data_IF_200265115201
#
_entry.id   IF_200265115201
#
_cell.length_a   1.000
_cell.length_b   1.000
_cell.length_c   1.000
_cell.angle_alpha   90.00
_cell.angle_beta   90.00
_cell.angle_gamma   90.00
#
_symmetry.space_group_name_H-M   'P 1'
#
loop_
_entity.id
_entity.type
_entity.pdbx_description
1 polymer ?
#
# COMPACT_ATOMS: atom_id res chain seq x y z
N UNK A 1 22.84 17.18 -22.89
CA UNK A 1 21.04 17.34 -22.82
C UNK A 1 21.37 17.18 -24.22
N UNK A 2 20.38 15.93 -24.50
CA UNK A 2 19.43 15.26 -25.72
C UNK A 2 18.20 16.22 -25.58
N UNK A 3 18.07 16.38 -27.05
CA UNK A 3 17.12 17.08 -27.56
C UNK A 3 15.68 16.45 -26.34
N UNK A 4 15.36 15.22 -26.30
CA UNK A 4 14.19 14.42 -25.52
C UNK A 4 14.12 14.95 -24.16
N UNK A 5 15.76 14.90 -23.15
CA UNK A 5 15.36 15.28 -22.26
C UNK A 5 15.15 17.43 -21.68
N UNK A 6 15.24 17.65 -23.26
CA UNK A 6 14.79 19.26 -22.70
C UNK A 6 13.36 18.92 -23.04
N UNK A 7 13.04 18.65 -24.12
CA UNK A 7 11.42 18.60 -24.18
C UNK A 7 10.72 17.99 -22.81
N UNK A 8 10.96 16.72 -22.26
CA UNK A 8 10.80 16.11 -20.76
C UNK A 8 10.84 17.12 -19.78
N UNK A 9 11.47 18.29 -19.75
CA UNK A 9 12.00 18.89 -18.37
C UNK A 9 10.99 20.39 -18.59
N UNK A 10 10.40 20.61 -19.69
CA UNK A 10 9.23 21.22 -20.42
C UNK A 10 8.05 20.55 -20.26
N UNK A 11 7.97 19.41 -19.92
CA UNK A 11 6.53 18.96 -19.75
C UNK A 11 6.16 18.57 -21.07
N UNK A 12 6.86 18.55 -22.38
CA UNK A 12 6.02 18.39 -23.39
C UNK A 12 6.03 16.93 -23.65
N UNK A 13 6.85 16.25 -23.05
CA UNK A 13 7.03 14.46 -23.48
C UNK A 13 6.98 13.93 -21.58
N UNK A 14 6.72 12.45 -21.79
CA UNK A 14 7.07 11.91 -20.78
C UNK A 14 7.98 10.80 -21.20
N UNK A 15 9.06 10.91 -20.62
CA UNK A 15 9.97 9.34 -20.94
C UNK A 15 9.24 8.25 -19.94
N UNK A 16 9.08 7.28 -20.66
CA UNK A 16 8.41 6.00 -19.65
C UNK A 16 9.89 4.61 -20.19
N UNK A 17 9.41 4.08 -18.59
CA UNK A 17 10.40 2.63 -18.81
C UNK A 17 9.49 2.01 -18.32
N UNK A 18 9.51 0.92 -19.74
CA UNK A 18 8.29 -0.90 -19.32
C UNK A 18 8.42 -1.39 -18.25
N UNK A 19 7.82 -1.82 -17.92
CA UNK A 19 8.50 -3.04 -16.51
C UNK A 19 9.16 -4.22 -17.51
N UNK A 20 9.24 -3.85 -18.49
CA UNK A 20 10.33 -4.63 -19.30
C UNK A 20 11.61 -4.46 -19.29
N UNK A 21 11.90 -2.87 -19.02
CA UNK A 21 12.56 -2.28 -18.88
C UNK A 21 13.00 -1.44 -20.52
N UNK A 22 12.38 -1.63 -21.36
CA UNK A 22 12.35 -0.94 -22.67
C UNK A 22 12.29 0.40 -21.87
N UNK A 23 12.62 1.64 -22.81
CA UNK A 23 12.16 3.01 -22.93
C UNK A 23 11.03 3.64 -24.17
N UNK A 24 10.40 4.27 -23.57
CA UNK A 24 9.35 4.90 -24.76
C UNK A 24 9.34 6.34 -24.55
N UNK A 25 8.75 7.05 -25.47
CA UNK A 25 8.58 8.34 -25.33
C UNK A 25 6.65 8.97 -25.31
N UNK A 26 6.56 9.39 -24.75
CA UNK A 26 4.89 9.79 -24.83
C UNK A 26 4.74 11.06 -24.79
N UNK A 27 4.18 11.60 -26.26
CA UNK A 27 4.18 12.82 -26.43
C UNK A 27 2.66 13.37 -25.85
N UNK A 28 1.79 12.82 -25.36
CA UNK A 28 0.81 13.12 -24.59
C UNK A 28 0.59 12.91 -23.14
N UNK A 29 1.19 13.90 -22.41
CA UNK A 29 1.62 13.75 -21.12
C UNK A 29 -0.18 13.92 -20.35
N UNK A 30 -0.91 14.66 -20.81
CA UNK A 30 -2.08 14.64 -20.55
C UNK A 30 -3.28 13.00 -20.41
N UNK A 31 -3.07 12.30 -21.74
CA UNK A 31 -3.67 11.62 -21.79
C UNK A 31 -3.05 10.27 -20.47
N UNK A 32 -1.46 10.02 -20.64
CA UNK A 32 -1.00 9.64 -19.07
C UNK A 32 -1.48 9.46 -18.05
N UNK A 33 -1.66 11.05 -17.65
CA UNK A 33 -2.39 11.45 -16.35
C UNK A 33 -3.79 10.83 -16.29
N UNK A 34 -4.97 11.23 -17.37
CA UNK A 34 -5.54 11.07 -17.34
C UNK A 34 -6.39 9.20 -17.45
N UNK A 35 -5.31 8.57 -17.23
CA UNK A 35 -5.45 7.32 -18.09
C UNK A 35 -5.26 6.78 -16.50
N UNK A 36 -4.04 7.05 -16.11
CA UNK A 36 -3.52 6.79 -14.47
C UNK A 36 -4.66 7.34 -13.38
N UNK A 37 -5.31 8.62 -13.80
CA UNK A 37 -6.58 8.64 -12.51
C UNK A 37 -7.50 7.83 -12.88
N UNK A 38 -7.72 7.38 -14.12
CA UNK A 38 -9.34 6.62 -14.53
C UNK A 38 -8.73 4.73 -13.63
N UNK A 39 -7.68 4.57 -13.87
CA UNK A 39 -6.91 3.24 -12.99
C UNK A 39 -7.55 3.44 -11.68
N UNK A 40 -6.79 4.35 -10.69
CA UNK A 40 -6.94 4.33 -9.52
C UNK A 40 -8.41 4.78 -9.50
N UNK A 41 -9.74 5.22 -9.90
CA UNK A 41 -10.75 5.09 -9.74
C UNK A 41 -11.33 3.78 -10.25
N UNK A 42 -10.69 2.91 -11.15
CA UNK A 42 -11.29 1.53 -11.23
C UNK A 42 -11.15 0.74 -9.79
N UNK A 43 -9.67 1.09 -9.21
CA UNK A 43 -8.94 0.24 -8.07
C UNK A 43 -9.92 0.77 -6.89
N UNK A 44 -10.49 2.17 -6.59
CA UNK A 44 -11.44 2.75 -6.02
C UNK A 44 -12.77 1.93 -5.79
N UNK A 45 -13.36 2.06 -6.93
CA UNK A 45 -14.32 1.10 -7.30
C UNK A 45 -14.47 -0.08 -6.90
N UNK A 46 -13.40 -1.00 -6.23
CA UNK A 46 -13.34 -2.47 -6.29
C UNK A 46 -14.51 -2.68 -4.84
N UNK A 47 -15.63 -3.49 -5.13
CA UNK A 47 -16.25 -4.02 -4.85
C UNK A 47 -16.57 -4.04 -2.95
N UNK A 48 -14.97 -4.72 -2.38
CA UNK A 48 -14.89 -4.92 -1.45
C UNK A 48 -14.61 -3.35 -0.63
N UNK A 49 -13.84 -2.48 -1.11
CA UNK A 49 -13.39 -1.55 -0.91
C UNK A 49 -11.35 -1.73 -0.73
N UNK A 50 -11.28 -2.88 -1.58
CA UNK A 50 -9.72 -3.12 -0.88
C UNK A 50 -8.86 -2.62 -1.63
N UNK A 51 -8.91 -1.31 -2.86
CA UNK A 51 -8.28 -0.77 -3.30
C UNK A 51 -7.45 -1.50 -4.43
N UNK A 52 -8.36 -2.48 -5.09
CA UNK A 52 -6.87 -3.15 -6.11
C UNK A 52 -7.75 -3.29 -7.65
N UNK A 53 -6.86 -3.80 -8.50
CA UNK A 53 -7.01 -3.86 -9.63
C UNK A 53 -6.03 -5.25 -10.07
N UNK A 54 -6.79 -6.22 -11.11
CA UNK A 54 -6.12 -7.27 -11.18
C UNK A 54 -5.51 -7.09 -12.42
N UNK A 55 -4.02 -7.58 -12.94
CA UNK A 55 -3.29 -6.90 -13.50
C UNK A 55 -3.11 -7.34 -15.09
N UNK A 56 -3.81 -8.62 -14.97
CA UNK A 56 -3.88 -9.63 -16.66
C UNK A 56 -4.94 -8.25 -16.98
N UNK A 57 -6.18 -8.03 -16.14
CA UNK A 57 -7.33 -7.52 -16.99
C UNK A 57 -7.01 -6.06 -17.02
N UNK A 58 -5.72 -5.34 -16.42
CA UNK A 58 -5.45 -3.66 -16.12
C UNK A 58 -4.72 -3.93 -17.81
N UNK A 59 -3.86 -5.06 -17.76
CA UNK A 59 -3.11 -5.02 -19.25
C UNK A 59 -3.41 -5.30 -20.67
N UNK A 60 -4.58 -6.16 -20.77
CA UNK A 60 -5.46 -6.52 -21.57
C UNK A 60 -6.80 -5.68 -22.01
N UNK A 61 -7.01 -4.34 -21.17
CA UNK A 61 -7.38 -3.61 -21.89
C UNK A 61 -9.14 -3.33 -21.32
N UNK A 62 -9.39 -4.43 -20.45
CA UNK A 62 -10.44 -4.94 -19.83
C UNK A 62 -11.37 -4.13 -18.91
N UNK A 63 -10.87 -2.91 -17.95
CA UNK A 63 -11.08 -2.24 -17.33
C UNK A 63 -11.85 -1.00 -18.80
N UNK A 64 -13.18 -0.13 -18.12
CA UNK A 64 -13.80 0.50 -18.74
C UNK A 64 -12.80 2.08 -18.58
N UNK A 65 -11.47 2.41 -19.28
CA UNK A 65 -11.34 3.17 -19.34
C UNK A 65 -11.52 4.13 -20.61
N UNK A 66 -12.11 4.99 -20.82
CA UNK A 66 -12.58 5.92 -21.73
C UNK A 66 -11.69 6.42 -22.45
N UNK A 67 -10.46 7.02 -21.68
CA UNK A 67 -9.17 7.45 -22.97
C UNK A 67 -8.84 6.33 -24.12
N UNK A 68 -8.75 5.26 -23.90
CA UNK A 68 -8.66 3.85 -24.58
C UNK A 68 -9.11 3.92 -25.87
N UNK A 69 -10.25 4.38 -25.77
CA UNK A 69 -11.64 4.31 -26.99
C UNK A 69 -11.13 4.60 -28.39
N UNK A 70 -9.81 5.21 -28.40
CA UNK A 70 -9.33 5.93 -30.04
C UNK A 70 -7.70 5.18 -30.02
N UNK A 71 -7.17 4.82 -28.98
CA UNK A 71 -5.94 4.44 -29.37
C UNK A 71 -6.06 3.01 -29.54
N UNK A 72 -4.84 2.27 -30.69
CA UNK A 72 -4.56 1.00 -30.60
C UNK A 72 -4.37 -0.07 -29.48
N UNK A 73 -4.70 -1.11 -29.64
CA UNK A 73 -4.56 -2.19 -28.57
C UNK A 73 -3.12 -2.33 -28.08
N UNK A 74 -1.96 -1.97 -29.27
CA UNK A 74 -0.56 -2.40 -28.49
C UNK A 74 -0.23 -1.01 -28.30
N UNK A 75 -0.52 -0.03 -28.62
CA UNK A 75 -0.10 1.39 -28.03
C UNK A 75 -0.89 1.22 -26.39
N UNK A 76 -2.29 0.82 -26.40
CA UNK A 76 -2.79 0.80 -24.96
C UNK A 76 -2.21 -0.22 -24.48
N UNK A 77 -1.47 -1.70 -24.45
CA UNK A 77 -1.16 -2.25 -23.26
C UNK A 77 0.49 -1.45 -22.93
N UNK A 78 0.89 -0.75 -23.58
CA UNK A 78 2.21 -0.31 -23.67
C UNK A 78 2.12 1.22 -22.79
N UNK A 79 1.14 1.32 -23.32
CA UNK A 79 0.91 2.57 -21.87
C UNK A 79 0.37 2.60 -20.20
N UNK A 80 -0.31 1.13 -20.60
CA UNK A 80 -1.23 0.95 -19.11
C UNK A 80 0.02 -0.14 -18.21
N UNK A 81 1.09 -0.91 -19.17
CA UNK A 81 2.13 -1.39 -18.05
C UNK A 81 3.05 0.06 -18.10
N UNK A 82 3.18 0.77 -18.94
CA UNK A 82 4.46 1.92 -18.12
C UNK A 82 3.62 2.39 -17.00
N UNK A 83 1.94 2.84 -16.61
CA UNK A 83 1.19 3.44 -15.84
C UNK A 83 1.90 2.45 -14.58
N UNK A 84 1.54 1.08 -14.79
CA UNK A 84 1.64 0.00 -13.62
C UNK A 84 2.82 0.18 -13.15
N UNK A 85 4.10 0.48 -13.66
CA UNK A 85 5.39 0.17 -13.52
C UNK A 85 5.57 1.76 -12.86
N UNK A 86 5.24 2.40 -12.88
CA UNK A 86 5.13 4.47 -12.61
C UNK A 86 4.33 3.77 -10.99
N UNK A 87 3.32 3.44 -11.02
CA UNK A 87 2.99 3.44 -9.52
C UNK A 87 3.93 2.25 -8.63
N UNK A 88 4.16 1.34 -9.17
CA UNK A 88 4.90 0.47 -8.55
C UNK A 88 6.55 1.26 -7.87
N UNK A 89 6.85 1.86 -8.57
CA UNK A 89 8.08 2.62 -8.80
C UNK A 89 8.27 3.81 -7.81
N UNK A 90 6.83 4.22 -7.60
CA UNK A 90 6.71 5.60 -6.63
C UNK A 90 5.85 4.78 -5.35
N UNK A 91 5.98 3.71 -5.55
CA UNK A 91 5.43 3.11 -4.00
C UNK A 91 3.72 3.64 -4.04
N UNK A 92 3.07 3.67 -4.85
CA UNK A 92 1.57 3.70 -5.38
C UNK A 92 0.83 2.64 -4.52
N UNK A 93 1.23 1.32 -5.15
CA UNK A 93 1.28 -0.06 -5.48
C UNK A 93 2.21 -0.67 -4.90
N UNK A 94 1.58 -2.31 -4.78
CA UNK A 94 2.48 -3.14 -4.72
C UNK A 94 1.42 -4.44 -5.76
N UNK A 95 1.99 -5.25 -6.03
CA UNK A 95 1.88 -6.51 -6.52
C UNK A 95 1.44 -7.65 -5.27
N UNK A 96 0.20 -8.08 -5.43
CA UNK A 96 -0.15 -9.49 -4.31
C UNK A 96 -0.89 -10.46 -5.78
N UNK A 97 -0.65 -11.52 -5.24
CA UNK A 97 -1.43 -12.93 -5.83
C UNK A 97 -2.40 -13.13 -4.73
N UNK A 98 -3.93 -12.91 -5.31
CA UNK A 98 -5.36 -13.00 -4.81
C UNK A 98 -5.52 -13.72 -5.07
N UNK A 99 -6.12 -15.36 -4.80
CA UNK A 99 -6.81 -16.06 -5.70
C UNK A 99 -6.48 -16.58 -7.34
N UNK A 100 -5.32 -16.62 -6.89
CA UNK A 100 -3.83 -16.77 -8.12
C UNK A 100 -3.89 -16.24 -9.50
N UNK A 101 -4.41 -14.52 -8.71
CA UNK A 101 -4.43 -13.59 -10.20
C UNK A 101 -3.19 -12.58 -9.44
N UNK A 102 -2.49 -11.58 -10.26
CA UNK A 102 -1.65 -10.39 -9.92
C UNK A 102 -2.54 -9.85 -9.61
N UNK A 103 -2.81 -8.66 -8.82
CA UNK A 103 -3.12 -7.89 -8.46
C UNK A 103 -2.63 -6.34 -8.18
N UNK A 104 -2.31 -5.14 -8.44
CA UNK A 104 -2.18 -4.25 -8.46
C UNK A 104 -3.17 -3.67 -6.58
N UNK A 105 -2.18 -3.46 -5.92
CA UNK A 105 -2.75 -3.24 -4.52
C UNK A 105 -2.55 -1.47 -4.14
N UNK A 106 -3.56 -0.88 -4.12
CA UNK A 106 -3.41 0.57 -3.40
C UNK A 106 -3.80 0.84 -1.92
N UNK A 107 -3.01 0.63 -1.69
CA UNK A 107 -3.41 0.96 0.49
C UNK A 107 -4.37 2.33 0.31
N UNK A 108 -3.46 3.21 0.24
CA UNK A 108 -4.31 4.42 0.46
C UNK A 108 -5.22 4.47 -0.48
N UNK A 109 -6.36 3.51 -0.77
CA UNK A 109 -7.60 3.64 -1.34
C UNK A 109 -8.63 2.33 -0.51
N UNK A 110 -7.85 1.84 0.22
CA UNK A 110 -8.19 0.52 1.30
C UNK A 110 -9.61 1.43 2.39
N UNK A 111 -10.75 1.05 1.48
CA UNK A 111 -11.97 1.70 2.68
C UNK A 111 -12.85 1.04 3.24
N UNK A 112 -12.56 -0.79 3.60
CA UNK A 112 -12.88 -1.69 3.89
C UNK A 112 -12.89 -1.49 5.48
N UNK A 113 -13.91 -1.45 6.36
CA UNK A 113 -14.10 -1.35 7.86
C UNK A 113 -13.94 -2.67 8.73
N UNK A 114 -13.00 -2.42 9.65
CA UNK A 114 -12.72 -3.87 10.50
C UNK A 114 -14.25 -3.86 11.05
N UNK A 115 -15.05 -5.29 11.16
CA UNK A 115 -16.15 -5.31 11.77
C UNK A 115 -15.74 -5.23 13.42
N UNK A 116 -16.83 -4.90 13.98
CA UNK A 116 -17.07 -4.32 15.31
C UNK A 116 -16.69 -5.30 16.40
N UNK A 117 -17.16 -6.62 16.47
CA UNK A 117 -16.42 -7.93 17.03
C UNK A 117 -14.87 -8.22 17.00
N UNK A 118 -14.31 -7.57 18.13
CA UNK A 118 -12.97 -7.48 17.84
C UNK A 118 -12.14 -8.87 17.10
N UNK A 119 -11.06 -8.88 17.32
CA UNK A 119 -10.44 -10.35 17.12
C UNK A 119 -9.88 -10.94 18.19
N UNK A 120 -10.60 -12.28 19.26
CA UNK A 120 -10.77 -12.53 20.31
C UNK A 120 -9.16 -13.53 20.26
N UNK A 121 -8.41 -13.16 20.57
CA UNK A 121 -6.94 -13.66 20.99
C UNK A 121 -5.57 -13.13 20.33
N UNK A 122 -5.87 -11.58 19.45
CA UNK A 122 -4.99 -10.21 19.49
C UNK A 122 -4.89 -9.39 20.82
N UNK A 123 -3.23 -9.78 21.28
CA UNK A 123 -2.98 -8.48 22.34
C UNK A 123 -1.94 -7.62 21.69
N UNK A 124 -2.39 -6.20 22.30
CA UNK A 124 -1.63 -4.85 21.99
C UNK A 124 -0.04 -5.44 22.43
N UNK A 125 0.62 -5.25 22.08
CA UNK A 125 2.23 -5.38 23.08
C UNK A 125 2.84 -3.94 22.72
N UNK A 126 2.94 -3.82 21.45
CA UNK A 126 4.59 -2.06 21.60
C UNK A 126 3.37 -0.71 20.77
N UNK A 127 3.56 0.04 21.31
CA UNK A 127 2.97 1.19 20.83
C UNK A 127 4.20 2.39 20.62
N UNK A 128 4.09 3.02 19.20
CA UNK A 128 4.84 4.52 18.47
C UNK A 128 3.95 5.69 18.42
N UNK A 129 4.82 6.79 19.07
CA UNK A 129 4.05 7.75 18.62
C UNK A 129 4.55 8.35 17.53
N UNK A 130 3.50 9.14 16.54
CA UNK A 130 4.27 8.94 15.06
C UNK A 130 3.35 10.05 14.42
N UNK A 131 4.20 10.84 13.93
CA UNK A 131 3.95 12.55 13.55
C UNK A 131 3.54 12.12 11.68
N UNK A 132 1.85 12.71 11.21
CA UNK A 132 2.05 12.64 9.87
C UNK A 132 0.05 12.79 10.09
N UNK A 133 -0.04 12.24 8.37
CA UNK A 133 -1.74 11.91 8.46
C UNK A 133 -2.17 10.45 8.29
N UNK A 134 -3.01 9.49 8.76
CA UNK A 134 -3.02 8.45 9.26
C UNK A 134 -3.18 7.74 7.85
N UNK A 135 -3.66 7.88 7.19
CA UNK A 135 -3.71 7.37 5.48
C UNK A 135 -2.87 7.38 4.87
N UNK A 136 -1.62 7.99 4.77
CA UNK A 136 -0.25 8.26 4.36
C UNK A 136 0.56 7.09 5.25
N UNK A 137 0.32 7.53 6.69
CA UNK A 137 1.59 6.53 7.36
C UNK A 137 0.66 4.84 7.32
N UNK A 138 -0.41 4.45 7.04
CA UNK A 138 -0.92 3.57 6.68
C UNK A 138 -0.22 3.14 5.17
N UNK A 139 -0.78 3.59 4.50
CA UNK A 139 -0.13 3.22 2.96
C UNK A 139 0.89 3.02 2.42
N UNK A 140 1.80 3.67 3.13
CA UNK A 140 3.48 4.01 3.28
C UNK A 140 4.01 2.30 3.78
N UNK A 141 3.76 1.92 5.01
CA UNK A 141 3.97 0.91 5.72
C UNK A 141 3.42 -0.61 4.72
N UNK A 142 1.81 -0.43 5.10
CA UNK A 142 1.24 -1.17 3.94
C UNK A 142 2.41 -1.78 2.22
N UNK A 143 2.74 -0.47 2.22
CA UNK A 143 3.30 -0.74 1.05
C UNK A 143 4.68 -1.94 1.26
N UNK A 144 5.68 -1.08 2.20
CA UNK A 144 6.80 -1.53 2.64
C UNK A 144 6.78 -3.16 3.03
N UNK A 145 5.43 -3.35 3.45
CA UNK A 145 5.49 -5.02 4.16
C UNK A 145 4.87 -5.83 3.18
N UNK A 146 4.31 -5.42 2.31
CA UNK A 146 4.06 -6.11 0.87
C UNK A 146 5.03 -5.93 -0.01
N UNK A 147 6.33 -5.58 0.25
CA UNK A 147 7.22 -5.63 -0.61
C UNK A 147 8.73 -6.53 -0.21
N UNK A 148 8.40 -7.37 1.07
CA UNK A 148 9.38 -7.98 1.95
C UNK A 148 9.26 -9.63 1.86
N UNK A 149 7.83 -9.89 1.04
CA UNK A 149 7.48 -11.70 0.92
C UNK A 149 7.16 -12.33 2.19
N UNK A 150 7.86 -11.38 3.05
CA UNK A 150 8.51 -11.86 4.72
C UNK A 150 6.44 -12.50 4.83
N UNK A 151 5.69 -11.10 5.15
CA UNK A 151 4.11 -10.99 5.11
C UNK A 151 2.84 -11.23 4.75
N UNK A 152 2.40 -12.35 4.72
CA UNK A 152 1.57 -12.72 3.83
C UNK A 152 0.14 -12.07 4.68
N UNK A 153 -0.42 -11.22 3.65
CA UNK A 153 -1.85 -10.50 3.91
C UNK A 153 -2.43 -11.66 4.56
N UNK A 154 -3.77 -11.41 5.63
CA UNK A 154 -4.83 -12.21 6.26
C UNK A 154 -5.57 -10.93 6.10
N UNK A 155 -5.67 -9.85 6.64
CA UNK A 155 -6.55 -8.52 6.44
C UNK A 155 -6.04 -7.42 6.50
N UNK A 156 -6.65 -6.30 5.36
CA UNK A 156 -6.71 -4.94 5.32
C UNK A 156 -7.71 -4.46 5.61
N UNK A 157 -8.15 -3.28 6.32
CA UNK A 157 -8.91 -2.30 6.52
C UNK A 157 -8.06 -0.66 6.51
N UNK A 158 -9.09 0.16 6.98
CA UNK A 158 -8.94 1.51 6.06
C UNK A 158 -7.54 1.60 7.35
N UNK A 159 -7.82 1.49 8.38
CA UNK A 159 -6.29 2.09 9.36
C UNK A 159 -5.72 0.72 10.09
N UNK A 160 -5.94 -0.62 9.96
CA UNK A 160 -5.45 -1.52 10.12
C UNK A 160 -5.46 -2.53 9.17
N UNK A 161 -4.05 -3.30 9.76
CA UNK A 161 -3.68 -4.77 8.91
C UNK A 161 -3.15 -6.06 9.46
N UNK A 162 -3.47 -6.93 9.44
CA UNK A 162 -3.10 -8.38 9.36
C UNK A 162 -2.16 -9.30 8.31
N UNK A 163 -1.38 -9.92 9.18
CA UNK A 163 -0.46 -10.82 8.41
C UNK A 163 -0.08 -11.72 9.10
N UNK A 164 -0.36 -13.04 8.55
CA UNK A 164 0.48 -13.89 8.87
C UNK A 164 2.04 -14.59 8.54
N UNK A 165 2.84 -15.15 9.30
CA UNK A 165 4.06 -14.88 8.86
C UNK A 165 4.62 -16.60 8.76
N UNK A 166 4.29 -17.51 9.48
CA UNK A 166 3.91 -18.87 9.51
C UNK A 166 2.56 -19.48 10.08
N UNK A 167 2.16 -20.23 9.52
CA UNK A 167 0.43 -20.91 9.73
C UNK A 167 0.35 -20.81 11.19
N UNK A 168 -0.77 -19.81 11.31
CA UNK A 168 -1.21 -19.88 12.73
C UNK A 168 -0.51 -18.80 13.52
N UNK A 169 0.20 -17.98 13.18
CA UNK A 169 1.14 -17.24 13.62
C UNK A 169 0.96 -15.85 12.92
N UNK A 170 0.01 -14.75 13.73
CA UNK A 170 -0.37 -13.82 12.98
C UNK A 170 -0.19 -12.30 13.58
N UNK A 171 0.62 -11.36 13.15
CA UNK A 171 0.88 -10.26 13.64
C UNK A 171 0.12 -9.18 12.57
N UNK A 172 0.05 -8.59 13.53
CA UNK A 172 -0.75 -6.58 12.72
C UNK A 172 -0.55 -5.53 13.05
N UNK A 173 -0.67 -4.42 12.70
CA UNK A 173 -0.46 -3.06 12.95
C UNK A 173 -2.55 -2.15 13.10
N UNK A 174 -2.35 -1.10 13.86
CA UNK A 174 -3.55 -0.45 14.18
C UNK A 174 -2.79 1.09 14.10
N UNK A 175 -3.80 2.10 13.39
CA UNK A 175 -3.57 3.57 13.38
C UNK A 175 -4.27 4.23 14.00
N UNK A 176 -4.37 4.92 15.37
CA UNK A 176 -5.64 6.01 15.30
C UNK A 176 -4.65 7.62 15.63
N UNK A 177 -5.61 8.28 15.12
CA UNK A 177 -4.94 9.59 15.33
C UNK A 177 -5.61 10.06 16.59
N UNK A 178 -4.05 10.73 17.39
CA UNK A 178 -4.36 11.69 18.54
C UNK A 178 -4.47 13.16 18.07
N UNK A 179 -4.43 13.33 19.61
CA UNK A 179 -4.53 14.96 19.15
C UNK A 179 -3.26 15.71 18.97
N UNK A 180 -3.63 16.90 18.36
CA UNK A 180 -1.88 17.64 17.62
C UNK A 180 -1.03 16.71 16.95
N UNK A 181 -2.00 16.33 15.83
CA UNK A 181 -1.63 15.72 14.57
C UNK A 181 -0.83 14.64 14.81
N UNK A 182 -0.38 13.83 15.73
CA UNK A 182 0.23 12.48 15.81
C UNK A 182 -0.87 11.50 16.28
N UNK A 183 0.20 10.52 15.57
CA UNK A 183 -1.01 8.92 15.14
C UNK A 183 0.18 8.06 16.29
N UNK A 184 -1.00 7.26 16.96
CA UNK A 184 -0.29 6.15 17.81
C UNK A 184 -0.55 4.67 16.65
N UNK A 185 0.47 4.22 16.67
CA UNK A 185 1.41 3.03 15.59
C UNK A 185 1.21 1.77 16.44
N UNK A 186 0.12 0.78 17.21
CA UNK A 186 -0.06 -0.46 18.23
C UNK A 186 0.25 -1.19 17.19
N UNK A 187 1.04 -2.23 17.89
CA UNK A 187 1.50 -3.69 17.30
C UNK A 187 0.80 -4.37 17.87
N UNK A 188 0.15 -5.58 17.27
CA UNK A 188 -0.91 -6.55 18.36
C UNK A 188 -0.66 -8.20 17.50
N UNK A 189 -0.16 -9.06 18.43
CA UNK A 189 0.19 -10.09 17.92
C UNK A 189 -1.03 -11.69 18.52
N UNK A 190 -1.40 -12.18 17.66
CA UNK A 190 -2.14 -13.62 18.10
C UNK A 190 -1.38 -14.41 19.13
N UNK A 191 -2.36 -14.84 20.16
CA UNK A 191 -1.53 -16.00 21.26
C UNK A 191 -0.76 -16.84 20.54
N UNK A 192 -0.85 -17.52 19.40
CA UNK A 192 0.26 -18.15 18.85
C UNK A 192 1.46 -17.96 18.50
N UNK A 193 1.43 -16.27 18.47
CA UNK A 193 3.00 -15.73 17.74
C UNK A 193 4.00 -15.93 18.55
N UNK A 194 5.38 -16.83 18.27
CA UNK A 194 6.56 -17.24 18.79
C UNK A 194 7.05 -15.96 18.45
N UNK A 195 8.55 -15.82 19.60
CA UNK A 195 9.44 -14.70 19.68
C UNK A 195 10.16 -14.35 18.46
N UNK A 196 9.94 -15.04 17.55
CA UNK A 196 10.60 -14.79 16.20
C UNK A 196 9.68 -14.11 15.31
N UNK A 197 8.21 -14.50 15.50
CA UNK A 197 7.38 -13.02 15.14
C UNK A 197 7.15 -11.98 15.46
N UNK A 198 7.15 -11.68 16.59
CA UNK A 198 7.18 -10.41 17.37
C UNK A 198 8.55 -9.91 17.15
N UNK A 199 10.03 -10.22 17.17
CA UNK A 199 11.39 -9.36 16.56
C UNK A 199 11.33 -9.41 14.99
N UNK A 200 10.80 -9.65 14.32
CA UNK A 200 10.61 -9.92 12.91
C UNK A 200 9.61 -8.51 12.34
N UNK A 201 8.45 -8.91 12.90
CA UNK A 201 7.34 -8.04 12.50
C UNK A 201 7.83 -6.86 13.12
N UNK A 202 8.29 -6.24 14.53
CA UNK A 202 8.53 -4.85 15.48
C UNK A 202 10.12 -4.47 14.34
N UNK A 203 10.98 -5.62 13.92
CA UNK A 203 11.91 -4.98 13.13
C UNK A 203 11.58 -4.20 11.80
N UNK A 204 10.58 -5.25 11.32
CA UNK A 204 10.12 -3.98 9.81
C UNK A 204 9.57 -2.90 9.95
N UNK A 205 8.68 -2.48 11.19
CA UNK A 205 8.01 -1.68 11.17
C UNK A 205 9.16 -0.37 12.00
N UNK A 206 9.72 -0.70 12.90
CA UNK A 206 10.85 -0.07 13.40
C UNK A 206 11.87 0.52 12.22
N UNK A 207 12.41 -0.37 11.01
CA UNK A 207 13.02 -0.01 9.78
C UNK A 207 12.40 1.32 8.89
N UNK A 208 10.83 1.28 8.75
CA UNK A 208 10.09 1.91 8.09
C UNK A 208 10.23 3.26 8.81
N UNK A 209 10.03 2.98 10.20
CA UNK A 209 9.82 4.68 11.62
C UNK A 209 11.16 5.63 11.40
N UNK A 210 12.38 4.73 11.65
CA UNK A 210 13.46 5.14 11.05
C UNK A 210 14.30 6.10 10.12
N UNK A 211 13.50 5.60 8.73
CA UNK A 211 13.37 6.20 7.37
C UNK A 211 12.68 7.12 7.24
N UNK A 212 11.99 7.90 8.37
CA UNK A 212 11.22 8.93 8.34
C UNK A 212 11.50 10.32 9.48
N UNK A 213 11.03 11.44 9.33
CA UNK A 213 11.46 12.31 10.44
C UNK A 213 10.62 12.13 11.24
N UNK A 214 10.78 10.82 12.02
CA UNK A 214 9.56 10.85 13.07
C UNK A 214 10.53 10.96 14.42
N UNK A 215 9.41 11.77 15.65
CA UNK A 215 9.73 11.63 16.72
C UNK A 215 9.01 10.38 17.55
N UNK A 216 10.03 8.98 17.77
CA UNK A 216 9.84 8.32 18.40
C UNK A 216 9.51 8.04 19.97
N UNK A 217 8.15 8.29 20.53
CA UNK A 217 8.14 8.08 21.43
C UNK A 217 7.63 6.69 22.05
N UNK A 218 8.69 5.99 22.47
CA UNK A 218 7.95 4.42 23.32
C UNK A 218 6.52 4.53 24.58
N UNK A 219 5.47 4.34 23.94
CA UNK A 219 4.43 4.37 25.11
C UNK A 219 4.43 3.00 25.70
N UNK A 220 4.78 3.17 26.99
CA UNK A 220 4.41 1.49 27.66
C UNK A 220 3.01 1.85 28.47
N UNK A 221 2.17 1.39 27.97
CA UNK A 221 0.84 0.78 28.27
C UNK A 221 0.84 0.33 29.64
N UNK A 222 0.77 1.09 31.19
CA UNK A 222 0.89 0.60 32.29
C UNK A 222 -0.77 -0.30 32.29
N UNK A 223 -0.97 -1.48 32.70
CA UNK A 223 -1.83 -2.28 32.58
C UNK A 223 -2.05 -1.99 34.20
N UNK A 224 -3.55 -1.24 33.80
CA UNK A 224 -3.87 -0.73 35.64
C UNK A 224 -4.91 -2.28 36.03
N UNK A 225 -4.40 -2.49 36.67
CA UNK A 225 -4.56 -3.41 37.60
C UNK A 225 -5.47 -2.55 38.67
N UNK A 226 -7.03 -2.98 38.52
CA UNK A 226 -7.66 -2.13 39.44
C UNK A 226 -7.48 -3.56 40.93
N UNK A 227 -7.55 -2.97 41.33
CA UNK A 227 -7.29 -3.71 42.87
C UNK A 227 -9.14 -3.78 43.43
N UNK A 228 -9.94 -4.52 43.22
CA UNK A 228 -11.19 -4.31 44.38
C UNK A 228 -10.19 -4.69 45.30
N UNK A 229 -10.97 -3.42 46.51
CA UNK A 229 -10.78 -3.20 47.83
C UNK A 229 -12.36 -3.36 47.93
#
# INVERSE_FOLDING_TARGET
MTAVGHLANHGYVIQLKRASGEEAILLAPDLFKNLASSIVLEARRHERGLGLVDEARLLGGDYPLPELASITPDVATTLLDAIAGLFLQRNLCFRETINDRTCLVFPSLINERRPPAGDPGFTDDVSYSVSGAVETVYAALVVQLGYTNLFRRDHHWQNQAQYELEPGETCGFRLSAESDGEIELVLSYSGGAGDDTHKLFQGAVERFLKRRPVQIGLGHHHGSARGIG
#
